data_IF_677171728514
#
_entry.id   IF_677171728514
#
_cell.length_a   1.000
_cell.length_b   1.000
_cell.length_c   1.000
_cell.angle_alpha   90.00
_cell.angle_beta   90.00
_cell.angle_gamma   90.00
#
_symmetry.space_group_name_H-M   'P 1'
#
loop_
_entity.id
_entity.type
_entity.pdbx_description
1 polymer ?
#
# COMPACT_ATOMS: atom_id res chain seq x y z
N UNK A 1 0.72 16.48 7.25
CA UNK A 1 -0.59 15.93 8.13
C UNK A 1 -1.65 15.62 7.42
N UNK A 2 -1.89 14.46 8.19
CA UNK A 2 -2.99 12.97 8.19
C UNK A 2 -4.48 14.02 8.51
N UNK A 3 -5.56 13.44 7.11
CA UNK A 3 -6.92 14.70 6.96
C UNK A 3 -7.26 14.73 8.25
N UNK A 4 -7.64 15.98 8.76
CA UNK A 4 -7.93 16.39 9.84
C UNK A 4 -9.03 16.58 10.15
N UNK A 5 -10.03 15.73 11.29
CA UNK A 5 -11.38 16.00 11.55
C UNK A 5 -11.85 16.10 12.62
N UNK A 6 -12.71 16.88 13.11
CA UNK A 6 -13.22 17.24 14.61
C UNK A 6 -13.10 15.54 15.62
N UNK A 7 -13.21 14.61 14.87
CA UNK A 7 -13.53 13.48 15.66
C UNK A 7 -12.92 12.59 15.67
N UNK A 8 -11.38 12.96 15.32
CA UNK A 8 -10.41 11.92 15.18
C UNK A 8 -9.59 11.55 13.64
N UNK A 9 -8.13 11.31 13.55
CA UNK A 9 -7.38 11.36 12.69
C UNK A 9 -7.99 9.82 11.85
N UNK A 10 -8.12 10.19 10.70
CA UNK A 10 -8.31 9.23 10.21
C UNK A 10 -6.80 9.05 9.05
N UNK A 11 -5.92 8.59 8.75
CA UNK A 11 -4.71 8.60 8.87
C UNK A 11 -4.16 6.96 8.59
N UNK A 12 -2.51 7.73 7.38
CA UNK A 12 -2.27 6.50 7.07
C UNK A 12 -0.78 6.58 8.25
N UNK A 13 -0.57 5.24 8.77
CA UNK A 13 0.70 5.06 9.48
C UNK A 13 1.80 4.29 9.24
N UNK A 14 3.07 4.66 9.26
CA UNK A 14 4.20 4.37 9.01
C UNK A 14 4.98 3.36 10.25
N UNK A 15 5.40 2.26 10.87
CA UNK A 15 6.13 1.94 11.42
C UNK A 15 7.47 1.51 10.87
N UNK A 16 9.13 1.50 11.41
CA UNK A 16 9.75 1.18 10.65
C UNK A 16 10.79 0.76 11.91
N UNK A 17 11.54 -0.20 11.93
CA UNK A 17 12.91 -0.60 12.89
C UNK A 17 14.01 0.41 12.18
N UNK A 18 14.19 0.29 11.23
CA UNK A 18 15.14 1.45 10.50
C UNK A 18 14.62 3.08 10.85
N UNK A 19 15.48 4.21 10.98
CA UNK A 19 15.02 5.12 10.62
C UNK A 19 14.64 5.95 9.78
N UNK A 20 13.42 6.63 10.04
CA UNK A 20 12.83 7.10 9.06
C UNK A 20 13.61 8.49 8.79
N UNK A 21 14.17 8.73 8.03
CA UNK A 21 15.01 10.02 7.75
C UNK A 21 14.06 11.12 6.68
N UNK A 22 12.81 10.57 6.07
CA UNK A 22 12.05 12.00 5.22
C UNK A 22 10.88 11.14 5.97
N UNK A 23 9.86 11.70 5.60
CA UNK A 23 8.04 11.93 5.40
C UNK A 23 7.53 12.72 4.80
N UNK A 24 6.63 12.30 3.99
CA UNK A 24 5.79 13.32 3.43
C UNK A 24 3.94 12.49 3.60
N UNK A 25 2.94 13.96 3.68
CA UNK A 25 1.77 13.16 3.51
C UNK A 25 1.29 13.71 2.30
N UNK A 26 0.88 13.10 1.27
CA UNK A 26 0.53 13.72 0.06
C UNK A 26 -0.98 13.72 -0.05
N UNK A 27 -1.80 14.80 -0.46
CA UNK A 27 -3.27 14.64 -0.15
C UNK A 27 -3.56 14.19 -1.68
N UNK A 28 -4.26 13.12 -1.74
CA UNK A 28 -5.11 12.64 -2.99
C UNK A 28 -6.35 12.70 -2.99
N UNK A 29 -6.72 13.54 -2.15
CA UNK A 29 -8.10 13.89 -2.23
C UNK A 29 -8.72 14.07 -3.35
N UNK A 30 -10.08 13.33 -3.81
CA UNK A 30 -10.66 13.71 -5.13
C UNK A 30 -12.24 14.38 -4.54
N UNK A 31 -12.69 15.63 -5.39
CA UNK A 31 -13.75 16.64 -4.63
C UNK A 31 -14.74 15.45 -4.51
N UNK A 32 -14.95 16.14 -2.82
CA UNK A 32 -16.07 15.22 -2.27
C UNK A 32 -15.47 14.67 -0.79
N UNK A 33 -16.56 14.18 -0.53
CA UNK A 33 -16.22 14.01 1.43
C UNK A 33 -15.15 13.19 1.71
N UNK A 34 -14.79 12.21 0.94
CA UNK A 34 -13.64 10.94 1.00
C UNK A 34 -12.39 12.31 1.15
N UNK A 35 -11.48 12.45 2.03
CA UNK A 35 -10.72 12.72 2.17
C UNK A 35 -9.66 12.04 2.35
N UNK A 36 -8.20 11.59 1.64
CA UNK A 36 -7.18 10.84 1.41
C UNK A 36 -5.96 11.21 1.14
N UNK A 37 -5.22 10.78 1.91
CA UNK A 37 -3.32 10.68 1.88
C UNK A 37 -2.56 9.46 1.20
N UNK A 38 -1.77 9.71 0.70
CA UNK A 38 -0.68 9.03 0.90
C UNK A 38 0.52 9.12 1.69
N UNK A 39 0.99 8.26 2.71
CA UNK A 39 2.06 9.09 3.18
C UNK A 39 3.41 7.98 2.84
N UNK A 40 4.49 8.89 2.23
CA UNK A 40 5.71 8.11 1.79
C UNK A 40 6.59 8.28 2.94
N UNK A 41 7.66 7.44 3.10
CA UNK A 41 8.37 7.84 4.22
C UNK A 41 9.72 6.96 3.32
N UNK A 42 11.01 7.68 3.74
CA UNK A 42 12.31 7.19 3.24
C UNK A 42 13.25 6.50 4.55
N UNK A 43 13.35 5.46 4.35
CA UNK A 43 14.26 4.53 5.49
C UNK A 43 15.86 4.59 5.02
N UNK A 44 16.34 4.60 6.29
CA UNK A 44 17.71 4.01 6.05
C UNK A 44 18.05 2.66 6.14
N UNK A 45 17.47 1.92 5.35
CA UNK A 45 17.99 0.33 5.26
C UNK A 45 19.71 0.15 5.24
N UNK A 46 19.97 -0.51 5.93
CA UNK A 46 21.48 -1.28 5.75
C UNK A 46 22.18 -1.36 4.44
N UNK A 47 23.41 -0.98 3.80
CA UNK A 47 23.35 -1.47 2.70
C UNK A 47 22.76 -0.44 1.67
N UNK A 48 21.57 -0.22 1.92
CA UNK A 48 21.30 0.81 0.39
C UNK A 48 20.72 2.52 0.98
N UNK A 49 21.36 3.34 0.17
CA UNK A 49 21.22 4.78 0.42
C UNK A 49 19.88 5.27 0.70
N UNK A 50 18.55 4.81 -0.08
CA UNK A 50 17.03 5.26 0.35
C UNK A 50 16.01 3.65 -0.09
N UNK A 51 15.56 3.61 1.08
CA UNK A 51 13.96 3.00 0.55
C UNK A 51 12.85 3.49 0.82
N UNK A 52 12.23 3.51 -0.23
CA UNK A 52 11.00 4.15 0.03
C UNK A 52 9.66 3.21 0.24
N UNK A 53 9.06 3.61 1.39
CA UNK A 53 8.13 3.20 2.14
C UNK A 53 6.56 4.21 1.63
N UNK A 54 5.67 3.74 1.13
CA UNK A 54 4.53 4.45 0.87
C UNK A 54 3.40 3.83 1.74
N UNK A 55 2.96 3.94 2.34
CA UNK A 55 2.04 3.63 2.54
C UNK A 55 0.09 4.45 2.30
N UNK A 56 -0.63 3.72 1.66
CA UNK A 56 -2.49 3.54 0.97
C UNK A 56 -2.99 3.79 1.80
N UNK A 57 -3.80 3.98 1.57
CA UNK A 57 -5.48 3.96 1.89
C UNK A 57 -6.57 5.02 0.47
N UNK A 58 -6.98 4.42 -0.71
CA UNK A 58 -7.74 4.68 -1.71
C UNK A 58 -9.02 4.89 -1.31
N UNK A 59 -10.01 5.92 -1.80
CA UNK A 59 -10.92 6.11 -2.23
C UNK A 59 -12.35 4.57 -2.54
N UNK A 60 -13.75 4.65 -2.08
CA UNK A 60 -13.92 3.59 -2.43
C UNK A 60 -15.06 3.59 -3.29
N UNK A 61 -14.75 4.93 -4.28
CA UNK A 61 -15.69 5.26 -5.28
C UNK A 61 -14.70 4.77 -6.63
N UNK A 62 -14.92 3.64 -7.12
CA UNK A 62 -13.97 3.60 -8.26
C UNK A 62 -13.14 4.72 -9.28
N UNK A 63 -14.06 5.70 -9.74
CA UNK A 63 -13.45 6.91 -10.56
C UNK A 63 -12.11 7.66 -9.54
N UNK A 64 -12.67 7.61 -8.37
CA UNK A 64 -12.00 8.44 -7.47
C UNK A 64 -10.16 7.67 -7.04
N UNK A 65 -10.46 6.43 -6.92
CA UNK A 65 -9.57 5.09 -7.11
C UNK A 65 -8.57 5.60 -8.56
N UNK A 66 -8.98 5.28 -9.37
CA UNK A 66 -8.06 5.59 -10.58
C UNK A 66 -7.69 7.02 -10.81
N UNK A 67 -8.29 7.93 -10.56
CA UNK A 67 -7.23 9.26 -10.37
C UNK A 67 -5.90 9.05 -9.24
N UNK A 68 -6.42 8.55 -7.60
CA UNK A 68 -5.57 8.02 -6.61
C UNK A 68 -4.38 7.39 -7.53
N UNK A 69 -4.53 6.25 -8.22
CA UNK A 69 -3.71 5.62 -8.61
C UNK A 69 -2.98 6.50 -9.92
N UNK A 70 -3.16 7.14 -10.83
CA UNK A 70 -2.27 8.22 -11.19
C UNK A 70 -1.60 9.05 -10.42
N UNK A 71 -1.81 9.29 -9.67
CA UNK A 71 -1.59 10.75 -8.56
C UNK A 71 -0.08 9.23 -7.91
N UNK A 72 -0.40 8.16 -7.38
CA UNK A 72 0.23 7.34 -7.06
C UNK A 72 1.70 6.83 -7.73
N UNK A 73 1.52 6.47 -9.17
CA UNK A 73 2.09 6.49 -10.08
C UNK A 73 3.03 7.75 -11.02
N UNK A 74 2.41 8.71 -10.11
CA UNK A 74 3.46 10.32 -10.93
C UNK A 74 4.37 10.12 -9.53
N UNK A 75 4.00 9.66 -8.50
CA UNK A 75 4.94 10.19 -7.11
C UNK A 75 5.69 9.09 -7.30
N UNK A 76 5.44 7.79 -7.67
CA UNK A 76 6.59 6.60 -8.05
C UNK A 76 7.34 6.83 -9.21
N UNK A 77 7.19 7.55 -10.22
CA UNK A 77 7.77 7.70 -11.56
C UNK A 77 8.99 8.52 -11.15
N UNK A 78 8.67 9.74 -9.79
CA UNK A 78 9.57 10.52 -9.52
C UNK A 78 10.82 10.09 -8.79
N UNK A 79 11.10 8.95 -8.45
CA UNK A 79 11.58 8.42 -7.26
C UNK A 79 12.58 7.91 -7.63
N UNK A 80 13.67 7.79 -7.62
CA UNK A 80 15.15 7.27 -8.21
C UNK A 80 14.65 5.79 -8.94
N UNK A 81 15.34 6.16 -10.48
CA UNK A 81 14.62 4.54 -10.65
C UNK A 81 15.46 2.99 -10.48
N UNK A 82 16.15 3.03 -9.81
CA UNK A 82 17.35 1.65 -9.04
C UNK A 82 16.55 2.09 -7.47
N UNK A 83 15.98 2.93 -7.40
CA UNK A 83 15.62 2.66 -5.69
C UNK A 83 14.69 2.08 -5.13
N UNK A 84 14.35 1.01 -4.10
CA UNK A 84 13.72 -0.04 -3.76
C UNK A 84 12.59 1.01 -3.32
N UNK A 85 11.87 0.24 -4.20
CA UNK A 85 10.02 0.97 -3.42
C UNK A 85 8.97 -0.01 -2.99
N UNK A 86 8.56 0.34 -1.99
CA UNK A 86 7.31 -0.33 -1.52
C UNK A 86 5.96 0.09 -1.25
N UNK A 87 4.83 -0.15 -1.67
CA UNK A 87 3.61 0.62 -1.33
C UNK A 87 2.86 -0.68 -1.02
N UNK A 88 2.38 -0.43 0.08
CA UNK A 88 1.33 -1.35 0.75
C UNK A 88 0.22 -0.73 1.57
N UNK A 89 -0.78 -1.08 1.48
CA UNK A 89 -2.09 -0.57 2.34
C UNK A 89 -3.67 -1.11 1.60
N UNK A 90 -4.58 -0.51 1.72
CA UNK A 90 -6.08 -0.80 1.41
C UNK A 90 -5.98 0.13 -0.03
N UNK A 91 -6.17 -0.99 -0.67
CA UNK A 91 -6.70 0.02 -2.56
C UNK A 91 -7.85 0.10 -2.33
N UNK A 92 -8.46 -0.64 -1.99
CA UNK A 92 -10.16 -0.62 -1.88
C UNK A 92 -10.79 -1.05 -3.44
N UNK A 93 -9.69 -1.54 -4.21
CA UNK A 93 -9.61 -2.69 -5.35
C UNK A 93 -10.30 -4.19 -5.52
N UNK A 94 -11.18 -4.37 -5.05
CA UNK A 94 -12.14 -5.39 -5.29
C UNK A 94 -11.94 -6.11 -6.59
N UNK A 95 -12.67 -5.33 -7.57
CA UNK A 95 -11.98 -5.08 -9.04
C UNK A 95 -11.36 -5.52 -9.58
N UNK A 96 -10.33 -5.50 -9.02
CA UNK A 96 -9.06 -5.99 -10.18
C UNK A 96 -8.56 -4.86 -10.77
N UNK A 97 -9.17 -3.10 -10.89
CA UNK A 97 -9.27 -2.43 -12.22
C UNK A 97 -7.75 -1.24 -11.78
N UNK A 98 -7.78 -1.47 -10.64
CA UNK A 98 -6.07 -0.55 -10.70
C UNK A 98 -5.32 -1.41 -10.25
N UNK A 99 -4.76 -2.50 -10.42
CA UNK A 99 -4.07 -3.82 -10.65
C UNK A 99 -3.47 -3.56 -12.22
N UNK A 100 -4.02 -2.94 -13.29
CA UNK A 100 -3.55 -2.76 -14.64
C UNK A 100 -3.30 -1.49 -14.77
N UNK A 101 -3.05 -0.20 -13.72
CA UNK A 101 -2.52 0.59 -13.77
C UNK A 101 -1.41 1.01 -12.96
N UNK A 102 -1.37 0.13 -11.94
CA UNK A 102 0.08 -0.29 -11.18
C UNK A 102 1.02 -1.34 -11.64
N UNK A 103 0.43 -2.18 -12.63
CA UNK A 103 1.20 -2.95 -13.71
C UNK A 103 2.02 -2.24 -14.24
N UNK A 104 1.51 -0.91 -14.94
CA UNK A 104 2.11 0.25 -15.98
C UNK A 104 3.04 0.82 -15.44
N UNK A 105 2.85 0.99 -13.99
CA UNK A 105 3.78 2.08 -13.06
C UNK A 105 4.79 1.69 -13.01
N UNK A 106 5.63 2.19 -13.60
CA UNK A 106 7.75 2.43 -13.10
C UNK A 106 7.65 0.88 -12.68
N UNK A 107 7.27 -0.40 -13.36
CA UNK A 107 7.76 -1.90 -12.99
C UNK A 107 7.37 -2.39 -12.02
N UNK A 108 6.35 -2.11 -10.81
CA UNK A 108 5.45 -2.34 -9.56
C UNK A 108 5.31 -3.69 -9.97
N UNK A 109 5.44 -4.85 -9.13
CA UNK A 109 5.02 -6.19 -8.74
C UNK A 109 4.09 -6.35 -7.74
N UNK A 110 2.56 -6.82 -7.66
CA UNK A 110 2.38 -7.76 -6.79
C UNK A 110 2.48 -8.62 -6.23
N UNK A 111 2.59 -8.68 -4.98
CA UNK A 111 3.52 -9.60 -4.03
C UNK A 111 3.05 -11.22 -4.07
N UNK A 112 1.84 -11.35 -4.17
CA UNK A 112 0.89 -12.04 -4.10
C UNK A 112 0.58 -12.88 -5.05
N UNK A 113 0.48 -11.87 -6.53
CA UNK A 113 0.09 -11.89 -7.85
C UNK A 113 1.53 -13.04 -8.35
N UNK A 114 2.66 -12.29 -7.99
CA UNK A 114 3.92 -13.13 -9.05
C UNK A 114 4.12 -14.00 -7.56
N UNK A 115 3.91 -14.55 -6.39
CA UNK A 115 4.41 -15.36 -5.30
C UNK A 115 3.43 -16.55 -5.36
N UNK A 116 2.11 -16.23 -5.81
CA UNK A 116 1.10 -17.85 -5.48
C UNK A 116 -0.15 -17.09 -6.94
N UNK A 117 0.41 -16.51 -8.00
CA UNK A 117 -0.98 -16.52 -9.22
C UNK A 117 -1.87 -15.69 -8.76
N UNK A 118 -2.34 -15.05 -7.39
CA UNK A 118 -3.39 -13.98 -7.17
C UNK A 118 -2.91 -13.17 -6.37
N UNK A 119 -3.87 -12.32 -6.65
CA UNK A 119 -3.57 -11.19 -5.20
C UNK A 119 -4.59 -11.57 -3.63
N UNK A 120 -4.52 -11.26 -2.26
CA UNK A 120 -4.86 -12.20 -1.46
C UNK A 120 -6.17 -11.55 -1.33
N UNK A 121 -6.85 -12.20 -0.52
CA UNK A 121 -8.35 -12.00 -0.21
C UNK A 121 -8.33 -11.75 1.17
N UNK A 122 -8.64 -10.17 1.72
CA UNK A 122 -8.58 -9.60 3.22
C UNK A 122 -9.94 -9.71 3.40
N UNK A 123 -10.84 -9.19 2.73
CA UNK A 123 -12.16 -8.69 3.73
C UNK A 123 -13.56 -9.62 3.20
N UNK A 124 -14.53 -9.98 4.37
CA UNK A 124 -14.43 -9.66 5.83
C UNK A 124 -13.25 -10.69 6.58
N UNK A 125 -12.51 -10.30 7.52
CA UNK A 125 -11.20 -11.02 8.31
C UNK A 125 -12.06 -12.63 8.55
N UNK A 126 -13.56 -12.98 8.42
CA UNK A 126 -13.75 -14.10 9.35
C UNK A 126 -14.09 -14.74 8.25
N UNK A 127 -14.45 -14.38 6.86
CA UNK A 127 -14.66 -15.21 5.98
C UNK A 127 -14.09 -14.41 4.39
N UNK A 128 -12.69 -14.39 4.20
CA UNK A 128 -12.19 -13.48 3.14
C UNK A 128 -12.13 -14.11 1.69
N UNK A 129 -13.20 -12.74 0.99
CA UNK A 129 -13.71 -12.76 -0.39
C UNK A 129 -12.93 -11.78 -1.13
N UNK A 130 -13.02 -10.32 -0.78
CA UNK A 130 -12.34 -9.01 -1.19
C UNK A 130 -11.29 -9.13 -1.25
N UNK A 131 -10.91 -8.33 -2.15
CA UNK A 131 -9.14 -8.30 -2.61
C UNK A 131 -9.34 -6.63 -2.28
N UNK A 132 -9.39 -6.04 -1.25
CA UNK A 132 -8.85 -4.63 -0.84
C UNK A 132 -8.01 -4.21 -0.64
N UNK A 133 -6.48 -5.15 -0.02
CA UNK A 133 -5.81 -5.06 0.77
C UNK A 133 -4.13 -5.76 -0.20
N UNK A 134 -3.24 -4.77 -0.47
CA UNK A 134 -2.35 -4.93 -1.65
C UNK A 134 -0.92 -4.94 -1.18
N UNK A 135 0.23 -5.51 -1.31
CA UNK A 135 1.76 -5.19 -1.25
C UNK A 135 2.30 -5.22 -2.76
N UNK A 136 3.44 -3.84 -3.06
CA UNK A 136 3.40 -3.51 -4.31
C UNK A 136 4.86 -3.25 -4.12
N UNK A 137 6.11 -4.13 -4.87
CA UNK A 137 7.78 -4.21 -4.90
C UNK A 137 7.64 -3.63 -6.02
N UNK A 138 9.28 -2.88 -6.22
CA UNK A 138 9.76 -2.24 -7.26
C UNK A 138 11.33 -2.34 -6.38
N UNK A 139 12.11 -2.78 -7.45
CA UNK A 139 13.94 -3.04 -7.23
C UNK A 139 13.82 -4.27 -5.72
N UNK A 140 13.03 -4.81 -5.40
CA UNK A 140 13.20 -5.98 -4.66
C UNK A 140 12.21 -7.06 -5.12
N UNK A 141 13.04 -7.71 -4.19
CA UNK A 141 12.26 -9.37 -4.13
C UNK A 141 11.11 -9.53 -3.01
N UNK A 142 10.36 -10.84 -3.28
CA UNK A 142 9.35 -11.16 -2.29
C UNK A 142 9.45 -12.15 -1.67
N UNK A 143 9.71 -12.79 -0.84
CA UNK A 143 9.47 -14.07 -0.07
C UNK A 143 8.46 -14.12 1.51
N UNK A 144 8.04 -15.62 1.27
CA UNK A 144 7.13 -16.05 2.46
C UNK A 144 5.50 -14.86 2.56
N UNK A 145 5.45 -14.22 1.63
CA UNK A 145 4.41 -13.83 1.39
C UNK A 145 2.78 -14.57 1.91
N UNK A 146 2.65 -14.32 2.72
CA UNK A 146 1.29 -15.26 3.74
C UNK A 146 0.23 -13.69 4.23
N UNK A 147 -1.17 -14.42 4.29
CA UNK A 147 -2.18 -13.91 5.05
C UNK A 147 -2.16 -14.45 6.38
N UNK A 148 -2.28 -13.53 7.28
CA UNK A 148 -2.36 -13.97 8.71
C UNK A 148 -4.08 -13.86 8.79
N UNK A 149 -4.19 -15.29 8.31
CA UNK A 149 -5.91 -15.67 8.63
C UNK A 149 -6.56 -16.60 9.92
N UNK A 150 -5.73 -16.52 10.95
CA UNK A 150 -6.13 -17.46 12.24
C UNK A 150 -6.36 -16.07 13.32
N UNK A 151 -6.91 -16.57 14.60
CA UNK A 151 -6.81 -15.76 15.60
C UNK A 151 -5.40 -15.13 15.88
N UNK A 152 -5.41 -14.25 16.75
CA UNK A 152 -6.14 -13.40 17.08
C UNK A 152 -6.44 -12.49 15.78
N UNK A 153 -6.44 -11.92 15.01
CA UNK A 153 -6.35 -11.62 13.75
C UNK A 153 -7.90 -11.29 12.98
N UNK A 154 -8.60 -12.58 12.59
CA UNK A 154 -9.64 -12.60 12.52
C UNK A 154 -10.49 -11.69 13.54
N UNK A 155 -10.85 -11.53 14.40
CA UNK A 155 -11.22 -11.06 15.50
C UNK A 155 -10.76 -9.46 16.31
N UNK A 156 -9.98 -8.82 16.00
CA UNK A 156 -8.98 -7.46 15.91
C UNK A 156 -9.27 -6.37 14.86
N UNK A 157 -9.88 -7.17 13.27
CA UNK A 157 -10.02 -5.98 12.61
C UNK A 157 -10.93 -7.19 11.55
N UNK A 158 -11.82 -6.22 10.51
CA UNK A 158 -12.76 -6.82 9.88
C UNK A 158 -11.85 -7.17 8.11
N UNK A 159 -10.60 -6.43 7.78
CA UNK A 159 -9.54 -6.71 7.66
C UNK A 159 -8.70 -7.76 7.89
N UNK A 160 -7.66 -9.08 6.78
CA UNK A 160 -6.85 -9.33 7.24
C UNK A 160 -5.83 -8.78 7.10
N UNK A 161 -4.52 -9.03 7.96
CA UNK A 161 -3.05 -8.68 7.75
C UNK A 161 -2.50 -9.39 6.49
N UNK A 162 -1.76 -8.59 5.87
CA UNK A 162 -0.63 -9.26 4.83
C UNK A 162 0.49 -9.13 5.80
N UNK A 163 1.51 -10.08 5.36
CA UNK A 163 2.68 -10.25 5.92
C UNK A 163 3.58 -10.50 4.57
N UNK A 164 4.90 -10.36 4.73
CA UNK A 164 6.25 -10.75 3.36
C UNK A 164 7.55 -10.25 3.93
N UNK A 165 8.25 -11.50 4.10
CA UNK A 165 9.58 -10.68 3.81
C UNK A 165 10.15 -10.09 2.18
N UNK A 166 11.11 -9.16 2.55
CA UNK A 166 11.14 -8.36 1.34
C UNK A 166 13.15 -8.22 1.24
N UNK A 167 13.92 -8.96 0.30
CA UNK A 167 14.97 -8.82 0.01
C UNK A 167 15.29 -7.74 -0.57
N UNK A 168 16.64 -6.88 -0.43
CA UNK A 168 16.79 -6.01 -1.42
C UNK A 168 18.47 -5.96 -1.60
#
# INVERSE_FOLDING_TARGET
RNAVYPDGDHGNALLSKFPITRYENLDISIAGPERRGLLHSVLQVPGHEEFHAICVHLGLRESHRQQQLGLLCELIDSLPQDAPVVVAGDFNDWRLKGAQILDRCAGMHEVFAVSQGRVAKTFPARWPMLRLDRIYVRNATSHKARILGNKPWTHLSDHLPLAVEIHL
#
